data_IF_982504200471
#
_entry.id   IF_982504200471
#
_cell.length_a   1.000
_cell.length_b   1.000
_cell.length_c   1.000
_cell.angle_alpha   90.00
_cell.angle_beta   90.00
_cell.angle_gamma   90.00
#
_symmetry.space_group_name_H-M   'P 1'
#
loop_
_entity.id
_entity.type
_entity.pdbx_description
1 polymer ?
#
# COMPACT_ATOMS: atom_id res chain seq x y z
N UNK A 1 -3.13 9.57 -13.99
CA UNK A 1 -4.39 8.54 -13.17
C UNK A 1 -3.87 7.68 -12.50
N UNK A 2 -4.98 7.33 -11.52
CA UNK A 2 -4.86 6.94 -10.56
C UNK A 2 -5.62 5.43 -10.51
N UNK A 3 -4.72 4.21 -10.37
CA UNK A 3 -5.85 3.26 -10.17
C UNK A 3 -5.32 2.92 -8.75
N UNK A 4 -6.24 2.26 -7.97
CA UNK A 4 -6.22 1.59 -6.88
C UNK A 4 -6.76 0.22 -6.90
N UNK A 5 -5.68 -0.84 -6.03
CA UNK A 5 -6.01 -1.97 -6.27
C UNK A 5 -6.11 -2.60 -4.40
N UNK A 6 -7.21 -2.86 -4.27
CA UNK A 6 -7.68 -2.93 -2.83
C UNK A 6 -8.35 -4.22 -2.43
N UNK A 7 -8.25 -5.00 -1.05
CA UNK A 7 -8.89 -6.35 -0.66
C UNK A 7 -8.21 -6.76 0.03
N UNK A 8 -8.49 -8.51 0.40
CA UNK A 8 -7.96 -8.79 1.98
C UNK A 8 -6.76 -8.74 1.84
N UNK A 9 -6.34 -9.60 2.97
CA UNK A 9 -4.88 -10.17 2.87
C UNK A 9 -4.87 -11.40 2.32
N UNK A 10 -3.43 -11.81 1.73
CA UNK A 10 -3.89 -13.05 0.61
C UNK A 10 -3.79 -13.35 -0.37
N UNK A 11 -5.00 -12.33 -0.71
CA UNK A 11 -6.19 -12.75 -1.76
C UNK A 11 -5.32 -12.48 -3.26
N UNK A 12 -4.26 -11.63 -3.56
CA UNK A 12 -3.50 -11.60 -4.61
C UNK A 12 -3.39 -10.03 -5.20
N UNK A 13 -3.39 -8.99 -3.98
CA UNK A 13 -4.16 -8.12 -4.18
C UNK A 13 -2.58 -7.41 -5.16
N UNK A 14 -0.97 -7.69 -4.51
CA UNK A 14 -0.15 -6.98 -5.32
C UNK A 14 0.49 -8.14 -6.37
N UNK A 15 -0.22 -9.59 -6.74
CA UNK A 15 0.14 -10.43 -7.98
C UNK A 15 -0.91 -9.74 -9.26
N UNK A 16 -2.33 -9.15 -9.07
CA UNK A 16 -3.24 -8.24 -10.01
C UNK A 16 -2.44 -7.23 -10.00
N UNK A 17 -1.90 -6.22 -8.99
CA UNK A 17 -1.74 -4.95 -9.19
C UNK A 17 -0.18 -4.53 -9.93
N UNK A 18 0.71 -6.15 -10.06
CA UNK A 18 1.75 -6.14 -10.59
C UNK A 18 1.69 -6.20 -12.38
N UNK A 19 0.38 -7.15 -12.51
CA UNK A 19 0.17 -7.79 -13.77
C UNK A 19 -0.77 -6.49 -14.22
N UNK A 20 -1.73 -5.45 -13.83
CA UNK A 20 -2.36 -4.41 -14.45
C UNK A 20 -1.33 -3.52 -14.74
N UNK A 21 -0.71 -3.42 -13.47
CA UNK A 21 0.79 -2.11 -14.14
C UNK A 21 1.49 -2.75 -15.06
N UNK A 22 1.91 -3.87 -15.43
CA UNK A 22 2.38 -4.26 -16.70
C UNK A 22 1.94 -4.47 -17.75
N UNK A 23 0.76 -4.55 -17.71
CA UNK A 23 -0.41 -4.25 -18.95
C UNK A 23 -0.58 -3.17 -19.54
N UNK A 24 -0.57 -2.34 -18.89
CA UNK A 24 -1.34 -0.91 -18.68
C UNK A 24 -0.11 -0.42 -19.78
N UNK A 25 1.70 -0.39 -18.94
CA UNK A 25 2.38 -0.29 -19.32
C UNK A 25 3.00 -0.77 -20.88
N UNK A 26 2.06 -1.13 -21.64
CA UNK A 26 2.27 -1.80 -23.17
C UNK A 26 1.30 -1.33 -23.82
N UNK A 27 0.25 -0.02 -23.47
CA UNK A 27 -0.37 1.05 -24.22
C UNK A 27 0.49 2.25 -24.68
N UNK A 28 0.44 2.06 -26.21
CA UNK A 28 1.37 3.89 -26.75
C UNK A 28 0.95 4.79 -25.91
N UNK A 29 -0.06 5.30 -25.48
CA UNK A 29 -0.40 6.11 -24.79
C UNK A 29 -0.08 6.48 -23.65
N UNK A 30 -0.29 5.07 -22.80
CA UNK A 30 0.31 5.54 -21.34
C UNK A 30 1.73 4.06 -20.66
N UNK A 31 2.65 4.72 -21.43
CA UNK A 31 4.22 3.91 -21.47
C UNK A 31 4.77 3.75 -20.12
N UNK A 32 4.34 4.97 -19.33
CA UNK A 32 4.84 5.19 -17.64
C UNK A 32 3.54 4.89 -17.38
N UNK A 33 3.82 3.44 -16.43
CA UNK A 33 3.45 2.99 -15.42
C UNK A 33 3.84 2.69 -13.72
N UNK A 34 3.63 3.22 -12.97
CA UNK A 34 4.55 3.34 -11.74
C UNK A 34 3.49 2.62 -10.88
N UNK A 35 4.10 1.77 -9.73
CA UNK A 35 3.00 0.64 -8.65
C UNK A 35 3.84 1.44 -7.49
N UNK A 36 3.14 1.35 -6.31
CA UNK A 36 3.52 1.85 -5.16
C UNK A 36 2.55 1.23 -4.40
N UNK A 37 2.92 0.66 -3.19
CA UNK A 37 2.36 -0.18 -2.41
C UNK A 37 2.07 0.91 -1.27
N UNK A 38 0.99 0.67 -0.56
CA UNK A 38 0.62 1.87 0.64
C UNK A 38 1.50 1.13 2.19
N UNK A 39 1.84 -0.09 1.78
CA UNK A 39 3.01 -0.87 3.21
C UNK A 39 4.01 0.14 3.76
N UNK A 40 4.42 0.75 2.64
CA UNK A 40 5.43 1.68 2.67
C UNK A 40 5.05 3.13 3.60
N UNK A 41 3.97 3.33 3.69
CA UNK A 41 3.27 4.21 4.73
C UNK A 41 2.97 4.00 5.71
N UNK A 42 2.94 2.44 6.74
CA UNK A 42 3.29 1.86 7.77
C UNK A 42 3.99 3.11 8.64
N UNK A 43 3.72 3.01 10.13
CA UNK A 43 4.75 3.79 10.59
C UNK A 43 5.78 2.64 11.06
N UNK A 44 6.91 3.29 11.51
CA UNK A 44 8.09 2.26 11.99
C UNK A 44 7.59 1.31 12.81
N UNK A 45 8.09 0.22 13.06
CA UNK A 45 8.08 -0.68 14.58
C UNK A 45 8.29 0.00 15.74
N UNK A 46 9.18 0.57 15.91
CA UNK A 46 9.55 1.97 16.77
C UNK A 46 9.02 2.88 17.02
N UNK A 47 7.50 3.31 15.92
CA UNK A 47 6.73 4.52 16.43
C UNK A 47 5.64 3.62 17.03
N UNK A 48 5.22 2.04 16.64
CA UNK A 48 4.17 1.68 16.92
C UNK A 48 4.16 0.69 18.49
N UNK A 49 5.59 0.29 18.50
CA UNK A 49 5.68 0.14 20.05
C UNK A 49 5.36 1.07 21.12
N UNK A 50 6.28 2.08 21.17
CA UNK A 50 5.78 3.73 21.45
C UNK A 50 4.67 4.03 21.60
N UNK A 51 3.53 3.57 20.99
CA UNK A 51 1.94 3.93 21.18
C UNK A 51 1.36 2.93 21.06
N UNK A 52 1.97 1.25 21.27
CA UNK A 52 1.25 0.26 21.72
C UNK A 52 0.17 0.13 20.64
N UNK A 53 0.90 0.18 19.40
CA UNK A 53 0.19 -0.34 18.10
C UNK A 53 0.62 -1.76 17.29
N UNK A 54 1.74 -2.23 18.26
CA UNK A 54 2.36 -3.02 17.05
C UNK A 54 1.43 -4.68 16.71
N UNK A 55 0.05 -4.82 18.02
CA UNK A 55 -1.05 -5.87 17.46
C UNK A 55 -1.99 -5.02 16.77
N UNK A 56 -1.69 -4.07 16.59
CA UNK A 56 -3.11 -3.21 15.59
C UNK A 56 -2.16 -3.40 14.14
N UNK A 57 -0.92 -3.28 13.65
CA UNK A 57 0.32 -3.22 12.34
C UNK A 57 -1.27 -3.86 11.21
N UNK A 58 -1.34 -3.19 9.89
CA UNK A 58 -1.72 -2.96 8.95
C UNK A 58 -3.39 -2.41 9.04
N UNK A 59 -3.66 -1.92 10.33
CA UNK A 59 -4.82 -1.13 10.38
C UNK A 59 -4.64 0.08 10.87
N UNK A 60 -5.73 0.55 10.13
CA UNK A 60 -5.63 2.05 9.40
C UNK A 60 -4.91 3.35 10.41
N UNK A 61 -4.99 2.99 11.70
CA UNK A 61 -4.45 3.64 12.54
C UNK A 61 -3.11 3.51 12.63
N UNK A 62 -2.41 2.13 11.84
CA UNK A 62 -0.81 1.55 12.31
C UNK A 62 -0.56 2.21 10.63
N UNK A 63 -0.96 3.33 9.84
CA UNK A 63 -0.24 3.46 8.83
C UNK A 63 0.09 5.23 9.17
N UNK A 64 0.74 5.76 8.45
CA UNK A 64 0.95 7.24 8.42
C UNK A 64 0.24 8.06 7.38
N UNK A 65 -1.15 8.19 7.52
CA UNK A 65 -1.88 8.56 6.77
C UNK A 65 -1.71 9.98 5.64
N UNK A 66 -1.19 10.60 6.99
CA UNK A 66 -0.67 12.12 6.25
C UNK A 66 -0.08 11.95 4.97
N UNK A 67 0.96 11.64 5.04
CA UNK A 67 2.16 11.11 3.89
C UNK A 67 2.00 10.66 2.70
N UNK A 68 0.65 9.02 3.26
CA UNK A 68 0.41 8.73 2.20
C UNK A 68 -0.60 9.74 1.31
N UNK A 69 -1.51 10.60 1.94
CA UNK A 69 -2.62 11.68 1.41
C UNK A 69 -1.36 12.97 0.61
N UNK A 70 -0.21 13.18 1.11
CA UNK A 70 0.68 14.20 0.49
C UNK A 70 1.32 14.00 -0.21
N UNK A 71 1.39 12.16 -0.70
CA UNK A 71 2.05 11.33 -1.96
C UNK A 71 0.94 11.65 -2.74
N UNK A 72 -0.13 10.84 -2.59
CA UNK A 72 -1.05 10.67 -3.90
C UNK A 72 -1.15 12.20 -4.16
N UNK A 73 -1.45 13.20 -3.61
CA UNK A 73 -2.01 14.22 -3.75
C UNK A 73 -0.87 14.97 -5.04
N UNK A 74 0.23 15.14 -4.73
CA UNK A 74 1.39 14.80 -5.14
C UNK A 74 1.57 14.57 -6.72
N UNK A 75 1.37 13.43 -6.74
CA UNK A 75 1.21 12.80 -7.99
C UNK A 75 0.14 13.08 -8.85
N UNK A 76 -1.04 13.23 -8.22
CA UNK A 76 -2.22 14.00 -8.82
C UNK A 76 -2.67 15.34 -9.37
N UNK A 77 -1.25 16.23 -8.91
CA UNK A 77 -0.99 17.34 -9.17
C UNK A 77 -0.01 17.20 -10.18
N UNK A 78 0.78 16.20 -10.58
CA UNK A 78 2.00 16.16 -11.83
C UNK A 78 2.84 16.68 -10.76
N UNK A 79 3.68 16.88 -10.03
CA UNK A 79 5.05 16.46 -9.73
C UNK A 79 5.82 16.08 -10.25
N UNK A 80 6.61 16.80 -10.31
CA UNK A 80 8.13 16.06 -11.19
C UNK A 80 8.63 14.78 -10.79
N UNK A 81 9.00 14.87 -9.13
CA UNK A 81 9.34 13.16 -9.11
C UNK A 81 8.63 13.42 -7.49
N UNK A 82 7.96 12.02 -6.72
CA UNK A 82 7.65 11.96 -5.40
C UNK A 82 8.16 10.89 -4.97
N UNK A 83 8.68 10.59 -3.60
CA UNK A 83 9.38 9.29 -3.21
C UNK A 83 7.89 8.76 -2.07
N UNK A 84 8.33 7.48 -2.37
CA UNK A 84 7.42 6.81 -1.44
C UNK A 84 8.35 5.77 -0.76
N UNK A 85 8.48 5.39 0.78
CA UNK A 85 9.19 4.85 1.48
C UNK A 85 8.52 3.03 0.84
N UNK A 86 9.87 2.36 1.11
CA UNK A 86 10.07 1.19 1.16
C UNK A 86 9.90 0.41 1.87
N UNK A 87 8.87 -0.86 2.36
CA UNK A 87 8.60 -1.86 3.11
C UNK A 87 9.14 -3.09 2.80
N UNK A 88 9.40 -3.42 3.76
CA UNK A 88 10.25 -5.26 3.88
C UNK A 88 9.41 -6.29 4.66
N UNK A 89 8.81 -7.34 4.01
CA UNK A 89 8.31 -8.17 4.53
C UNK A 89 8.73 -8.95 4.98
N UNK A 90 10.75 -8.88 5.40
CA UNK A 90 11.73 -10.01 5.51
C UNK A 90 11.97 -9.25 6.65
N UNK A 91 12.41 -8.26 7.07
CA UNK A 91 12.21 -7.20 7.85
C UNK A 91 11.27 -6.92 8.96
N UNK A 92 9.80 -7.08 8.12
CA UNK A 92 8.85 -6.28 8.79
C UNK A 92 8.76 -5.15 9.09
N UNK A 93 9.38 -4.41 8.58
CA UNK A 93 9.06 -2.65 8.84
C UNK A 93 9.74 -2.02 7.37
N UNK A 94 9.67 -0.83 7.65
CA UNK A 94 10.08 0.14 6.61
C UNK A 94 11.21 0.40 6.67
N UNK A 95 12.05 0.39 5.35
CA UNK A 95 13.30 0.16 5.23
C UNK A 95 13.99 1.65 5.21
N UNK A 96 15.31 2.11 6.09
CA UNK A 96 15.59 3.50 6.53
C UNK A 96 16.53 3.53 4.52
N UNK A 97 15.79 4.78 4.40
CA UNK A 97 16.40 5.68 3.24
C UNK A 97 16.20 4.97 2.24
N UNK A 98 15.32 3.99 2.05
CA UNK A 98 15.08 3.64 0.82
C UNK A 98 13.47 3.88 0.47
N UNK A 99 13.56 4.16 -1.27
CA UNK A 99 12.34 4.71 -1.31
C UNK A 99 12.49 4.30 -2.43
N UNK A 100 10.85 4.44 -3.47
CA UNK A 100 9.99 4.43 -4.31
C UNK A 100 10.18 5.69 -5.02
N UNK A 101 10.75 5.66 -5.94
CA UNK A 101 10.60 7.27 -7.10
C UNK A 101 9.55 7.27 -8.08
N UNK A 102 8.67 7.85 -8.02
CA UNK A 102 7.62 8.18 -9.23
C UNK A 102 8.32 9.48 -10.09
N UNK A 103 8.10 9.74 -10.71
CA UNK A 103 8.67 10.43 -11.95
C UNK A 103 7.53 10.75 -13.38
N UNK A 104 6.36 11.43 -12.21
CA UNK A 104 5.43 11.67 -13.85
C UNK A 104 4.44 10.48 -14.21
N UNK A 105 4.24 9.58 -14.07
CA UNK A 105 3.56 8.28 -14.54
C UNK A 105 2.15 9.10 -15.20
N UNK A 106 2.10 8.39 -15.91
CA UNK A 106 0.52 8.10 -16.94
C UNK A 106 -0.17 7.57 -15.96
N UNK A 107 0.30 6.76 -15.30
CA UNK A 107 -0.78 5.72 -14.50
C UNK A 107 0.10 5.25 -13.10
N UNK A 108 -0.36 5.74 -12.09
CA UNK A 108 0.30 5.12 -10.91
C UNK A 108 -1.11 4.08 -10.31
N UNK A 109 -0.18 2.80 -10.05
CA UNK A 109 -1.16 1.65 -9.52
C UNK A 109 -0.58 1.86 -7.92
N UNK A 110 -1.81 1.93 -7.13
CA UNK A 110 -1.88 2.22 -5.84
C UNK A 110 -2.43 1.06 -5.15
N UNK A 111 -1.90 -0.18 -4.67
CA UNK A 111 -2.02 -1.31 -3.83
C UNK A 111 -2.13 -1.25 -1.84
N UNK A 112 -2.88 -1.89 -1.84
CA UNK A 112 -3.22 -2.05 -0.38
C UNK A 112 -4.20 -1.85 0.19
N UNK A 113 -4.53 -2.54 1.43
CA UNK A 113 -4.94 -3.13 2.70
C UNK A 113 -6.50 -1.56 2.37
N UNK A 114 -5.85 -0.72 2.93
CA UNK A 114 -6.29 0.56 3.38
C UNK A 114 -7.02 1.61 2.53
N UNK A 115 -6.06 1.22 1.12
CA UNK A 115 -6.36 2.30 -0.08
C UNK A 115 -7.70 2.85 -0.33
N UNK A 116 -8.62 1.99 0.11
CA UNK A 116 -10.20 2.90 -0.28
C UNK A 116 -11.34 3.40 0.71
N UNK A 117 -10.09 3.06 2.14
CA UNK A 117 -10.70 3.53 3.07
C UNK A 117 -10.97 4.77 3.22
N UNK A 118 -12.52 5.22 3.49
CA UNK A 118 -13.01 6.88 4.02
C UNK A 118 -12.18 7.64 4.97
N UNK A 119 -12.61 8.70 4.83
CA UNK A 119 -11.91 9.80 5.76
C UNK A 119 -12.71 9.11 7.49
N UNK A 120 -11.85 9.44 9.15
CA UNK A 120 -11.96 9.20 9.64
C UNK A 120 -13.36 9.95 9.89
N UNK A 121 -14.39 9.04 10.65
CA UNK A 121 -15.44 9.77 11.38
C UNK A 121 -15.21 10.57 12.65
N UNK A 122 -15.55 12.07 12.65
CA UNK A 122 -15.32 12.89 13.79
C UNK A 122 -14.23 14.11 13.76
N UNK A 123 -13.57 14.37 12.46
CA UNK A 123 -12.64 14.79 11.82
C UNK A 123 -13.22 16.15 12.64
N UNK A 124 -12.52 17.51 13.55
CA UNK A 124 -12.70 18.86 13.60
C UNK A 124 -13.53 19.48 12.47
N UNK A 125 -15.24 20.20 12.81
CA UNK A 125 -15.40 20.80 11.99
C UNK A 125 -14.48 22.24 11.76
N UNK A 126 -14.09 22.07 10.47
CA UNK A 126 -13.59 22.95 9.25
C UNK A 126 -12.32 22.33 9.03
N UNK A 127 -11.64 20.90 9.77
CA UNK A 127 -10.79 20.29 9.10
C UNK A 127 -11.39 19.44 7.62
N UNK A 128 -10.06 19.39 6.60
CA UNK A 128 -10.45 18.61 5.63
C UNK A 128 -10.43 17.46 5.58
N UNK A 129 -11.35 16.63 5.40
CA UNK A 129 -11.38 15.57 6.29
C UNK A 129 -11.48 14.60 4.65
N UNK A 130 -9.92 15.11 3.99
CA UNK A 130 -9.69 14.09 2.53
C UNK A 130 -9.55 13.13 3.21
N UNK A 131 -10.07 11.51 2.14
CA UNK A 131 -9.49 10.29 2.13
C UNK A 131 -8.70 10.33 0.92
N UNK A 132 -7.75 8.92 0.78
CA UNK A 132 -7.33 8.46 -0.27
C UNK A 132 -7.48 8.17 -1.77
N UNK A 133 -9.21 7.88 -1.54
CA UNK A 133 -10.13 7.29 -2.57
C UNK A 133 -10.49 8.78 -3.13
N UNK A 134 -10.48 9.83 -2.67
CA UNK A 134 -10.52 11.09 -3.21
C UNK A 134 -10.06 11.22 -4.08
N UNK A 135 -8.89 10.98 -4.18
CA UNK A 135 -7.75 10.99 -5.46
C UNK A 135 -7.77 9.70 -6.83
N UNK A 136 -8.52 8.73 -6.17
CA UNK A 136 -8.57 7.74 -7.04
C UNK A 136 -9.48 7.97 -8.25
N UNK A 137 -8.70 7.33 -9.70
CA UNK A 137 -9.94 7.52 -11.00
C UNK A 137 -10.70 6.36 -10.71
N UNK A 138 -9.78 5.15 -10.48
CA UNK A 138 -10.12 3.84 -11.07
C UNK A 138 -10.13 2.87 -9.70
N UNK A 139 -10.85 2.16 -9.02
CA UNK A 139 -10.55 1.05 -8.16
C UNK A 139 -11.29 -0.01 -8.77
N UNK A 140 -10.15 -1.13 -7.79
CA UNK A 140 -10.20 -2.86 -8.09
C UNK A 140 -10.78 -3.37 -6.74
N UNK A 141 -11.19 -3.86 -6.81
CA UNK A 141 -11.26 -5.11 -5.20
C UNK A 141 -11.50 -6.40 -5.64
N UNK A 142 -9.87 -6.30 -5.15
CA UNK A 142 -9.66 -8.09 -5.11
C UNK A 142 -10.45 -9.17 -4.17
N UNK A 143 -11.22 -9.53 -4.60
CA UNK A 143 -12.45 -10.21 -3.66
C UNK A 143 -12.36 -11.66 -3.61
N UNK A 144 -12.83 -12.76 -2.46
CA UNK A 144 -12.48 -13.95 -2.53
C UNK A 144 -13.57 -14.34 -1.37
N UNK A 145 -13.42 -15.81 -1.39
CA UNK A 145 -14.34 -16.54 -0.30
C UNK A 145 -14.03 -16.32 1.13
N UNK A 146 -14.26 -16.20 2.10
CA UNK A 146 -13.78 -15.91 3.54
C UNK A 146 -12.73 -17.62 4.14
N UNK A 147 -13.22 -18.52 3.71
CA UNK A 147 -12.68 -19.93 3.79
C UNK A 147 -11.60 -19.83 2.54
N UNK A 148 -11.09 -19.67 1.97
CA UNK A 148 -10.22 -19.72 1.16
C UNK A 148 -9.23 -18.53 1.29
N UNK A 149 -9.23 -17.37 1.42
CA UNK A 149 -8.31 -16.37 2.15
C UNK A 149 -8.29 -16.98 3.55
N UNK A 150 -8.70 -17.48 4.44
CA UNK A 150 -8.28 -18.22 5.42
C UNK A 150 -7.36 -19.11 4.90
N UNK A 151 -7.40 -19.78 3.98
CA UNK A 151 -6.10 -21.09 3.53
C UNK A 151 -5.24 -20.63 3.02
N UNK A 152 -5.06 -19.82 2.08
CA UNK A 152 -4.23 -19.02 1.91
C UNK A 152 -3.44 -18.15 2.67
N UNK A 153 -3.88 -17.74 3.75
CA UNK A 153 -3.48 -17.24 4.28
C UNK A 153 -2.14 -18.13 5.81
N UNK A 154 -3.06 -19.24 5.80
CA UNK A 154 -2.27 -20.21 6.90
C UNK A 154 -1.20 -20.70 5.62
N UNK A 155 -1.44 -21.14 4.00
CA UNK A 155 -0.48 -22.04 3.54
C UNK A 155 0.55 -20.46 3.33
N UNK A 156 0.12 -19.56 3.22
CA UNK A 156 1.51 -18.86 3.02
C UNK A 156 2.48 -18.75 4.37
N UNK A 157 1.82 -18.21 5.29
CA UNK A 157 2.49 -18.30 6.94
C UNK A 157 2.98 -19.44 6.96
N UNK A 158 2.80 -20.44 6.65
CA UNK A 158 3.42 -22.09 6.59
C UNK A 158 5.11 -22.29 6.06
N UNK A 159 4.61 -21.38 4.75
CA UNK A 159 5.81 -21.46 3.70
C UNK A 159 6.71 -20.47 4.52
N UNK A 160 6.35 -19.14 4.36
CA UNK A 160 6.96 -17.95 4.95
C UNK A 160 7.89 -19.25 6.15
N UNK A 161 7.34 -19.52 7.26
CA UNK A 161 8.05 -20.28 8.37
C UNK A 161 9.10 -20.39 7.93
N UNK A 162 9.19 -21.26 6.88
CA UNK A 162 10.33 -22.53 6.59
C UNK A 162 10.71 -21.83 4.95
N UNK A 163 11.08 -20.43 4.95
CA UNK A 163 11.46 -20.02 4.33
C UNK A 163 11.97 -18.73 4.72
N UNK A 164 11.65 -17.51 4.46
CA UNK A 164 12.15 -16.17 4.52
C UNK A 164 12.01 -15.95 6.15
N UNK A 165 11.14 -16.53 6.77
CA UNK A 165 11.32 -16.23 8.34
C UNK A 165 12.60 -17.04 8.95
N UNK A 166 13.26 -17.75 8.27
CA UNK A 166 14.48 -18.69 8.71
C UNK A 166 15.72 -18.25 8.41
N UNK A 167 15.99 -16.73 7.45
CA UNK A 167 17.08 -16.40 7.41
C UNK A 167 17.27 -15.41 8.21
N UNK A 168 18.88 -14.75 8.63
CA UNK A 168 19.46 -14.16 8.96
C UNK A 168 18.56 -13.11 9.15
N UNK A 169 18.47 -12.28 9.90
CA UNK A 169 17.77 -10.55 10.02
C UNK A 169 16.71 -10.63 9.20
N UNK A 170 15.66 -11.34 10.12
CA UNK A 170 14.50 -11.91 9.47
C UNK A 170 13.63 -11.81 11.29
N UNK A 171 12.43 -10.95 10.81
CA UNK A 171 11.52 -11.10 11.93
C UNK A 171 11.10 -12.02 12.56
#
# INVERSE_FOLDING_TARGET
FIVAVAGSVAVGKSTTARLIAHLLGRFPDTPRVDLVTTDGFLLPNRVLEERGLMARKGFPESYDRRALLEFVAAVKSGSERVQAPVYSHTVYDIVPDRHVTVERPDILVLEGLNVLQPAPRGSRPGASALAVSDFIDFSIYVDADPDDIRRWYLDRFLTLKHTAFTQPGSY
#
